data_IF_383474025700
#
_entry.id   IF_383474025700
#
_cell.length_a   1.000
_cell.length_b   1.000
_cell.length_c   1.000
_cell.angle_alpha   90.00
_cell.angle_beta   90.00
_cell.angle_gamma   90.00
#
_symmetry.space_group_name_H-M   'P 1'
#
loop_
_entity.id
_entity.type
_entity.pdbx_description
1 polymer ?
#
# COMPACT_ATOMS: atom_id res chain seq x y z
N UNK A 1 38.82 -25.21 44.61
CA UNK A 1 37.93 -24.70 44.33
C UNK A 1 37.94 -24.93 42.82
N UNK A 2 36.78 -25.95 42.44
CA UNK A 2 35.56 -26.10 43.09
C UNK A 2 34.59 -25.34 42.36
N UNK A 3 34.19 -25.77 41.20
CA UNK A 3 32.63 -25.47 40.46
C UNK A 3 32.60 -26.58 39.05
N UNK A 4 32.02 -27.49 39.16
CA UNK A 4 31.39 -28.37 37.86
C UNK A 4 29.94 -27.29 37.65
N UNK A 5 29.48 -27.42 36.46
CA UNK A 5 28.35 -26.93 35.83
C UNK A 5 27.64 -27.66 35.56
N UNK A 6 26.62 -27.94 35.72
CA UNK A 6 25.13 -29.21 36.02
C UNK A 6 24.53 -28.89 34.92
N UNK A 7 24.43 -29.69 33.25
CA UNK A 7 23.15 -29.98 32.84
C UNK A 7 21.90 -29.98 33.22
N UNK A 8 21.13 -29.67 33.05
CA UNK A 8 19.69 -29.88 33.40
C UNK A 8 18.87 -29.69 32.01
N UNK A 9 18.65 -31.13 31.82
CA UNK A 9 17.81 -31.80 31.10
C UNK A 9 16.27 -31.25 31.41
N UNK A 10 15.64 -31.55 30.26
CA UNK A 10 14.19 -30.60 30.35
C UNK A 10 13.65 -31.29 29.16
N UNK A 11 12.87 -32.33 29.53
CA UNK A 11 12.17 -32.53 28.27
C UNK A 11 11.12 -31.50 28.00
N UNK A 12 11.03 -31.66 26.32
CA UNK A 12 9.62 -30.93 25.78
C UNK A 12 8.61 -32.15 25.75
N UNK A 13 7.64 -31.68 26.03
CA UNK A 13 6.28 -32.43 26.07
C UNK A 13 5.73 -32.16 24.54
N UNK A 14 5.59 -32.98 23.75
CA UNK A 14 4.87 -32.66 22.18
C UNK A 14 3.55 -32.61 22.15
N UNK A 15 3.20 -31.42 21.93
CA UNK A 15 1.54 -31.34 21.61
C UNK A 15 1.24 -30.96 19.98
N UNK A 16 0.76 -31.96 19.35
CA UNK A 16 0.51 -32.31 18.26
C UNK A 16 -0.32 -31.49 18.30
N UNK A 17 0.03 -30.35 16.98
CA UNK A 17 -0.67 -29.57 16.06
C UNK A 17 -2.20 -29.94 15.08
N UNK A 18 -2.79 -30.28 15.29
CA UNK A 18 -4.20 -30.48 15.10
C UNK A 18 -4.31 -30.04 13.58
N UNK A 19 -3.98 -30.42 12.31
CA UNK A 19 -4.41 -29.48 11.12
C UNK A 19 -5.64 -29.92 10.68
N UNK A 20 -6.56 -28.65 10.88
CA UNK A 20 -7.48 -28.33 10.21
C UNK A 20 -7.81 -28.69 9.01
N UNK A 21 -8.69 -29.59 8.45
CA UNK A 21 -8.13 -30.01 6.98
C UNK A 21 -9.57 -28.74 6.38
N UNK A 22 -9.24 -28.85 5.28
CA UNK A 22 -10.10 -27.20 4.37
C UNK A 22 -10.63 -28.28 3.24
N UNK A 23 -12.05 -28.37 3.07
CA UNK A 23 -13.01 -28.79 2.43
C UNK A 23 -13.35 -27.91 1.11
N UNK A 24 -12.80 -28.01 -0.16
CA UNK A 24 -13.21 -27.66 -1.11
C UNK A 24 -14.81 -27.46 -1.32
N UNK A 25 -14.95 -26.23 -1.61
CA UNK A 25 -16.54 -25.77 -2.39
C UNK A 25 -16.64 -26.22 -3.35
N UNK A 26 -18.01 -27.18 -3.88
CA UNK A 26 -18.46 -27.79 -5.08
C UNK A 26 -19.11 -26.55 -5.88
N UNK A 27 -18.64 -26.10 -6.83
CA UNK A 27 -19.61 -24.97 -7.64
C UNK A 27 -19.56 -25.26 -9.24
N UNK A 28 -20.66 -26.71 -9.08
CA UNK A 28 -21.19 -27.48 -9.83
C UNK A 28 -22.49 -26.78 -10.67
N UNK A 29 -22.52 -25.58 -11.13
CA UNK A 29 -23.79 -25.08 -11.61
C UNK A 29 -23.58 -23.84 -12.69
N UNK A 30 -22.76 -24.10 -13.76
CA UNK A 30 -22.86 -23.09 -14.81
C UNK A 30 -23.49 -24.24 -15.92
N UNK A 31 -24.40 -23.71 -16.56
CA UNK A 31 -25.11 -24.02 -18.11
C UNK A 31 -23.93 -23.77 -19.48
N UNK A 32 -23.21 -23.91 -20.21
CA UNK A 32 -22.23 -24.24 -21.31
C UNK A 32 -23.02 -22.89 -22.51
N UNK A 33 -21.96 -21.96 -22.60
CA UNK A 33 -22.19 -21.53 -24.29
C UNK A 33 -21.26 -22.33 -25.11
N UNK A 34 -21.65 -22.21 -26.36
CA UNK A 34 -20.56 -22.54 -27.66
C UNK A 34 -20.98 -21.79 -27.94
N UNK A 35 -19.20 -21.34 -28.91
CA UNK A 35 -18.61 -20.57 -30.24
C UNK A 35 -17.62 -20.93 -30.17
N UNK A 36 -16.87 -21.95 -31.43
CA UNK A 36 -15.93 -21.75 -31.89
C UNK A 36 -15.80 -20.41 -33.37
N UNK A 37 -14.61 -19.99 -33.29
CA UNK A 37 -14.53 -19.37 -34.67
C UNK A 37 -13.07 -18.77 -34.61
N UNK A 38 -12.30 -19.60 -35.28
CA UNK A 38 -10.63 -19.33 -35.05
C UNK A 38 -10.35 -18.23 -36.03
N UNK A 39 -9.85 -16.86 -35.57
CA UNK A 39 -8.52 -16.36 -36.54
C UNK A 39 -8.11 -15.32 -35.25
N UNK A 40 -6.52 -15.36 -36.08
CA UNK A 40 -5.68 -14.51 -35.33
C UNK A 40 -6.10 -13.17 -35.34
N UNK A 41 -5.09 -12.52 -34.17
CA UNK A 41 -4.87 -10.97 -33.98
C UNK A 41 -5.64 -9.82 -33.14
N UNK A 42 -4.87 -9.26 -32.29
CA UNK A 42 -5.39 -8.24 -31.41
C UNK A 42 -6.63 -8.14 -30.28
N UNK A 43 -5.60 -8.19 -29.01
CA UNK A 43 -5.98 -8.23 -28.04
C UNK A 43 -6.61 -6.48 -27.97
N UNK A 44 -7.34 -6.39 -28.07
CA UNK A 44 -8.20 -5.11 -27.91
C UNK A 44 -9.40 -5.00 -26.48
N UNK A 45 -8.60 -4.79 -25.29
CA UNK A 45 -9.85 -4.78 -24.35
C UNK A 45 -11.22 -4.09 -24.66
N UNK A 46 -11.93 -4.81 -23.99
CA UNK A 46 -13.98 -3.99 -23.87
C UNK A 46 -13.60 -2.45 -22.84
N UNK A 47 -12.35 -2.55 -21.90
CA UNK A 47 -12.39 -1.06 -21.20
C UNK A 47 -12.45 -0.30 -22.32
N UNK A 48 -11.77 -0.27 -24.07
CA UNK A 48 -11.64 1.21 -24.74
C UNK A 48 -13.48 1.47 -24.94
N UNK A 49 -13.82 0.72 -25.68
CA UNK A 49 -14.93 0.63 -25.96
C UNK A 49 -16.16 1.34 -24.56
N UNK A 50 -15.97 0.96 -23.43
CA UNK A 50 -16.89 1.29 -22.55
C UNK A 50 -16.20 2.69 -22.04
N UNK A 51 -15.50 3.42 -22.01
CA UNK A 51 -14.46 4.49 -21.87
C UNK A 51 -15.21 5.50 -23.06
N UNK A 52 -15.64 5.07 -24.12
CA UNK A 52 -15.95 5.70 -25.21
C UNK A 52 -17.34 6.21 -25.14
N UNK A 53 -18.33 5.17 -25.07
CA UNK A 53 -19.45 5.24 -24.46
C UNK A 53 -19.68 6.43 -23.13
N UNK A 54 -18.94 6.30 -22.39
CA UNK A 54 -18.86 7.34 -21.09
C UNK A 54 -18.82 8.73 -21.79
N UNK A 55 -18.39 9.68 -22.80
CA UNK A 55 -17.77 10.22 -23.01
C UNK A 55 -18.37 11.20 -23.68
N UNK A 56 -19.72 10.60 -24.67
CA UNK A 56 -20.71 11.46 -25.36
C UNK A 56 -22.03 11.87 -24.40
N UNK A 57 -21.98 11.93 -23.35
CA UNK A 57 -23.38 12.36 -22.40
C UNK A 57 -22.85 13.08 -20.76
N UNK A 58 -22.65 14.20 -21.05
CA UNK A 58 -23.31 15.92 -19.93
C UNK A 58 -22.00 15.85 -19.06
N UNK A 59 -21.70 16.60 -18.96
CA UNK A 59 -21.03 17.31 -18.01
C UNK A 59 -19.16 17.21 -18.05
N UNK A 60 -18.38 18.03 -17.99
CA UNK A 60 -16.83 17.45 -17.15
C UNK A 60 -17.01 17.30 -15.49
N UNK A 61 -16.97 15.94 -15.41
CA UNK A 61 -16.48 15.86 -14.18
C UNK A 61 -14.93 16.57 -13.74
N UNK A 62 -14.95 17.28 -12.38
CA UNK A 62 -13.66 17.87 -12.22
C UNK A 62 -12.80 16.95 -11.76
N UNK A 63 -12.30 15.87 -12.07
CA UNK A 63 -11.25 14.55 -11.27
C UNK A 63 -10.01 15.32 -11.57
N UNK A 64 -9.23 16.00 -10.65
CA UNK A 64 -7.56 16.22 -10.19
C UNK A 64 -7.31 15.05 -10.54
N UNK A 65 -7.64 13.99 -11.31
CA UNK A 65 -6.69 12.82 -11.43
C UNK A 65 -5.48 13.74 -12.18
N UNK A 66 -4.32 13.26 -11.08
CA UNK A 66 -2.87 13.34 -11.67
C UNK A 66 -2.34 12.45 -12.71
N UNK A 67 -2.77 12.94 -13.68
CA UNK A 67 -2.35 12.10 -14.52
C UNK A 67 -1.34 11.38 -15.01
N UNK A 68 -0.34 11.88 -14.46
CA UNK A 68 1.05 11.43 -14.65
C UNK A 68 1.97 10.45 -13.70
N UNK A 69 2.06 9.28 -13.76
CA UNK A 69 3.13 8.67 -12.80
C UNK A 69 4.40 9.29 -12.99
N UNK A 70 4.28 10.06 -12.54
CA UNK A 70 5.85 11.08 -12.68
C UNK A 70 6.10 10.84 -11.50
N UNK A 71 7.49 10.52 -10.47
CA UNK A 71 8.19 10.58 -9.74
C UNK A 71 8.30 11.77 -9.57
N UNK A 72 8.15 12.86 -9.93
CA UNK A 72 8.42 13.84 -10.06
C UNK A 72 7.37 15.16 -9.48
N UNK A 73 5.96 14.89 -10.53
CA UNK A 73 5.11 15.53 -9.55
C UNK A 73 4.18 14.79 -8.54
N UNK A 74 4.87 13.93 -8.41
CA UNK A 74 4.36 13.18 -6.73
C UNK A 74 5.31 13.20 -5.62
N UNK A 75 6.44 13.79 -6.24
CA UNK A 75 7.60 14.36 -4.67
C UNK A 75 7.32 16.30 -4.65
N UNK A 76 6.51 16.65 -5.62
CA UNK A 76 6.31 17.94 -5.56
C UNK A 76 5.41 17.73 -4.54
N UNK A 77 3.64 17.44 -5.36
CA UNK A 77 2.89 17.23 -4.21
C UNK A 77 2.88 16.96 -2.74
N UNK A 78 4.22 15.63 -2.26
CA UNK A 78 4.54 16.03 -1.15
C UNK A 78 5.34 16.71 -0.52
N UNK A 79 6.30 17.42 -1.43
CA UNK A 79 6.71 18.54 -0.51
C UNK A 79 6.20 19.86 -0.28
N UNK A 80 4.95 19.99 -0.99
CA UNK A 80 3.67 20.89 -0.55
C UNK A 80 3.16 20.81 0.46
N UNK A 81 2.55 19.57 0.85
CA UNK A 81 2.01 18.85 2.02
C UNK A 81 2.37 18.73 2.79
N UNK A 82 3.81 18.39 3.02
CA UNK A 82 4.75 18.65 4.36
C UNK A 82 5.22 20.14 5.16
N UNK A 83 5.49 21.38 3.56
CA UNK A 83 5.53 22.74 3.61
C UNK A 83 4.46 23.62 4.17
N UNK A 84 3.14 22.70 4.00
CA UNK A 84 1.63 23.37 4.65
C UNK A 84 2.56 23.31 5.96
N UNK A 85 2.26 22.14 6.48
CA UNK A 85 2.56 21.68 7.76
C UNK A 85 3.63 21.41 8.66
N UNK A 86 5.11 22.03 8.53
CA UNK A 86 5.97 22.00 9.18
C UNK A 86 6.23 20.92 10.06
N UNK A 87 5.69 21.44 11.36
CA UNK A 87 5.77 21.24 12.61
C UNK A 87 4.90 19.92 13.08
N UNK A 88 4.15 19.31 12.11
CA UNK A 88 2.98 18.55 12.14
C UNK A 88 3.97 16.90 12.07
N UNK A 89 3.34 16.14 13.08
CA UNK A 89 4.11 14.71 12.64
C UNK A 89 3.16 14.21 11.23
N UNK A 90 4.03 13.71 10.58
CA UNK A 90 3.61 12.81 9.14
C UNK A 90 3.48 11.10 9.32
N UNK A 91 2.24 10.59 9.25
CA UNK A 91 2.45 9.17 9.56
C UNK A 91 2.23 8.64 7.93
N UNK A 92 3.25 7.68 7.34
CA UNK A 92 3.18 7.16 6.35
C UNK A 92 3.28 5.63 6.41
N UNK A 93 1.66 5.30 5.29
CA UNK A 93 1.76 3.96 5.31
C UNK A 93 1.99 3.64 3.61
N UNK A 94 2.26 2.29 3.67
CA UNK A 94 2.46 1.31 2.48
C UNK A 94 2.92 -0.02 2.43
N UNK A 95 2.11 -0.49 2.05
CA UNK A 95 1.84 -1.65 2.00
C UNK A 95 3.37 -2.28 1.55
N UNK A 96 3.71 -3.62 1.73
CA UNK A 96 5.22 -3.88 0.95
C UNK A 96 4.37 -4.31 -0.40
N UNK A 97 5.77 -4.46 -1.41
CA UNK A 97 5.11 -4.95 -2.58
C UNK A 97 4.08 -3.48 -3.40
N UNK A 98 3.64 -3.29 -3.13
CA UNK A 98 3.00 -2.23 -3.69
C UNK A 98 3.32 -0.86 -4.08
N UNK A 99 3.08 -0.62 -5.23
CA UNK A 99 3.35 1.09 -6.07
C UNK A 99 2.67 2.08 -5.50
N UNK A 100 1.96 2.43 -4.13
CA UNK A 100 0.93 3.01 -3.84
C UNK A 100 1.34 3.35 -2.09
N UNK A 101 1.32 4.63 -1.76
CA UNK A 101 1.59 4.92 -0.06
C UNK A 101 0.83 6.33 -0.32
N UNK A 102 0.39 6.49 1.80
CA UNK A 102 -0.39 7.27 1.60
C UNK A 102 0.37 8.04 3.14
N UNK A 103 0.27 9.32 2.98
CA UNK A 103 0.71 10.32 3.58
C UNK A 103 0.03 11.05 4.58
N UNK A 104 -0.55 10.56 5.84
CA UNK A 104 -1.70 11.65 7.06
C UNK A 104 -0.90 12.54 7.95
N UNK A 105 -1.28 13.25 7.86
CA UNK A 105 -0.89 14.37 9.32
C UNK A 105 -1.83 14.61 10.11
N UNK A 106 -1.97 15.59 11.07
CA UNK A 106 -3.19 15.87 11.93
C UNK A 106 -3.27 17.44 11.21
N UNK A 107 -4.67 17.45 11.78
CA UNK A 107 -5.16 18.82 11.03
C UNK A 107 -5.52 20.05 12.04
N UNK A 108 -5.66 21.18 12.15
CA UNK A 108 -5.32 22.29 13.39
C UNK A 108 -7.45 21.87 13.37
N UNK A 109 -8.23 21.30 13.08
CA UNK A 109 -9.47 21.59 13.66
C UNK A 109 -9.46 19.94 14.14
N UNK A 110 -8.60 19.30 14.40
CA UNK A 110 -8.73 18.13 15.34
C UNK A 110 -8.49 16.56 14.05
N UNK A 111 -8.77 16.97 13.04
CA UNK A 111 -9.25 15.88 11.97
C UNK A 111 -7.72 15.30 11.36
N UNK A 112 -7.64 14.56 10.57
CA UNK A 112 -6.83 14.04 10.46
C UNK A 112 -6.76 14.26 8.51
N UNK A 113 -5.63 14.73 7.80
CA UNK A 113 -5.32 14.95 6.14
C UNK A 113 -4.83 13.68 5.67
N UNK A 114 -5.09 13.50 4.59
CA UNK A 114 -4.17 12.10 4.37
C UNK A 114 -4.42 12.50 2.55
N UNK A 115 -2.83 12.11 1.92
CA UNK A 115 -2.72 12.25 0.52
C UNK A 115 -2.20 10.88 -0.18
N UNK A 116 -3.16 10.12 -0.77
CA UNK A 116 -2.56 8.62 -1.66
C UNK A 116 -1.85 8.97 -2.62
N UNK A 117 -0.98 8.50 -2.97
CA UNK A 117 0.12 8.77 -4.09
C UNK A 117 1.08 7.04 -4.76
N UNK A 118 0.57 7.20 -5.79
CA UNK A 118 0.87 6.37 -7.10
C UNK A 118 2.49 6.14 -6.94
N UNK A 119 3.10 5.93 -5.83
CA UNK A 119 4.36 5.15 -6.03
C UNK A 119 4.81 4.87 -4.47
N UNK A 120 5.82 4.07 -4.51
CA UNK A 120 6.01 2.87 -3.18
C UNK A 120 6.89 3.97 -2.17
N UNK A 121 6.02 3.24 -0.65
CA UNK A 121 6.62 3.80 0.11
C UNK A 121 8.43 4.50 1.07
N UNK A 122 9.42 3.50 -0.05
CA UNK A 122 10.60 3.54 0.26
C UNK A 122 10.45 4.79 -0.53
N UNK A 123 10.31 5.35 -1.70
CA UNK A 123 10.62 6.61 -2.45
C UNK A 123 10.33 7.66 -1.62
N UNK A 124 8.59 7.44 -0.98
CA UNK A 124 8.10 8.65 -0.21
C UNK A 124 9.37 8.97 1.26
N UNK A 125 10.00 7.82 1.93
CA UNK A 125 10.90 7.90 2.69
C UNK A 125 11.92 8.52 1.68
N UNK A 126 12.54 8.44 1.12
CA UNK A 126 13.45 8.90 0.51
C UNK A 126 13.33 10.16 0.30
N UNK A 127 12.30 10.79 -0.36
CA UNK A 127 11.94 12.35 -0.37
C UNK A 127 11.68 13.22 0.73
N UNK A 128 10.93 12.42 1.92
CA UNK A 128 11.04 12.74 3.27
C UNK A 128 12.66 13.01 4.38
N UNK A 129 13.31 12.17 3.54
CA UNK A 129 14.58 12.44 4.14
C UNK A 129 15.37 13.65 3.58
N UNK A 130 15.15 14.24 1.83
CA UNK A 130 15.05 14.95 1.80
C UNK A 130 15.14 16.15 1.91
N UNK A 131 13.78 16.36 2.01
CA UNK A 131 13.18 17.12 3.22
C UNK A 131 13.91 17.51 4.15
N UNK A 132 14.78 17.00 4.71
CA UNK A 132 14.97 17.32 6.27
C UNK A 132 14.09 16.50 7.55
N UNK A 133 13.67 15.81 7.00
CA UNK A 133 12.51 15.12 7.87
C UNK A 133 13.03 13.83 8.71
N UNK A 134 13.12 13.53 9.81
CA UNK A 134 13.68 12.20 10.67
C UNK A 134 12.23 11.60 10.58
N UNK A 135 12.65 9.98 9.95
CA UNK A 135 11.72 9.02 9.91
C UNK A 135 12.02 8.08 11.19
N UNK A 136 10.86 7.72 12.04
CA UNK A 136 10.87 6.71 12.90
C UNK A 136 10.24 5.70 12.39
N UNK A 137 10.51 4.22 12.67
CA UNK A 137 9.70 3.17 12.32
C UNK A 137 9.24 3.04 13.40
N UNK A 138 8.61 1.81 13.88
CA UNK A 138 7.43 1.44 15.14
C UNK A 138 8.36 0.40 15.52
N UNK A 139 8.20 -0.08 16.67
CA UNK A 139 8.59 -1.38 17.42
C UNK A 139 8.23 -2.61 16.62
N UNK A 140 6.44 -2.80 16.34
CA UNK A 140 5.94 -4.04 15.48
C UNK A 140 7.75 -4.06 13.93
N UNK A 141 7.72 -5.37 13.92
CA UNK A 141 8.80 -5.77 12.60
C UNK A 141 7.92 -6.06 11.87
N UNK A 142 6.18 -6.40 12.12
CA UNK A 142 4.93 -6.32 10.97
C UNK A 142 4.67 -4.83 10.39
N UNK A 143 5.15 -3.89 11.04
CA UNK A 143 4.42 -2.88 10.69
C UNK A 143 4.50 -2.03 9.44
N UNK A 144 3.77 -1.61 8.41
CA UNK A 144 4.09 -1.17 7.17
C UNK A 144 3.89 0.42 7.31
N UNK A 145 4.02 0.94 8.19
CA UNK A 145 3.86 2.71 8.35
C UNK A 145 5.04 3.05 9.25
N UNK A 146 5.42 4.38 8.91
CA UNK A 146 6.69 5.48 9.77
C UNK A 146 6.38 6.79 10.13
N UNK A 147 6.50 7.02 10.88
CA UNK A 147 6.18 8.40 11.57
C UNK A 147 7.60 9.24 10.98
N UNK A 148 7.44 10.21 10.55
CA UNK A 148 8.05 11.18 10.30
C UNK A 148 8.11 12.87 10.93
N UNK A 149 9.00 13.48 11.52
CA UNK A 149 9.19 14.59 12.22
C UNK A 149 10.30 15.30 11.29
N UNK A 150 9.77 16.62 11.02
CA UNK A 150 11.02 18.05 11.04
C UNK A 150 12.19 17.72 11.85
N UNK A 151 13.06 17.94 11.35
CA UNK A 151 14.11 17.84 12.41
C UNK A 151 14.84 19.40 12.25
N UNK A 152 14.46 20.00 13.43
CA UNK A 152 14.78 21.74 13.41
C UNK A 152 15.85 22.29 14.62
#
# INVERSE_FOLDING_TARGET
MGWFSKDTSSTIPNNQVEQRSHQPLDLSGQPAFNSTTANSNGHSSDISHTLEQLTENEAPLKLKELKENSVKANNESVSDFVHARPKNLFVIDGEKEIEESIICTNNEQGGKTCLKLKYNSVQLFKQMQKLEYFCSLPDDINATYFECRKIT
#
